data_IF_722416020415
#
_entry.id   IF_722416020415
#
_cell.length_a   1.000
_cell.length_b   1.000
_cell.length_c   1.000
_cell.angle_alpha   90.00
_cell.angle_beta   90.00
_cell.angle_gamma   90.00
#
_symmetry.space_group_name_H-M   'P 1'
#
loop_
_entity.id
_entity.type
_entity.pdbx_description
1 polymer ?
#
# COMPACT_ATOMS: atom_id res chain seq x y z
N UNK A 1 18.82 -14.78 -39.59
CA UNK A 1 19.30 -14.52 -38.41
C UNK A 1 19.50 -13.74 -37.33
N UNK A 2 19.77 -12.19 -37.77
CA UNK A 2 20.06 -10.87 -37.05
C UNK A 2 18.72 -10.62 -37.14
N UNK A 3 17.99 -10.24 -37.79
CA UNK A 3 16.48 -10.02 -36.98
C UNK A 3 15.77 -10.50 -36.24
N UNK A 4 15.67 -12.33 -36.26
CA UNK A 4 15.17 -12.58 -35.17
C UNK A 4 16.08 -12.80 -33.81
N UNK A 5 16.87 -12.42 -33.56
CA UNK A 5 17.54 -11.92 -32.20
C UNK A 5 17.10 -10.55 -32.14
N UNK A 6 17.02 -9.93 -32.68
CA UNK A 6 16.82 -8.55 -32.55
C UNK A 6 15.12 -8.27 -31.81
N UNK A 7 14.46 -9.09 -32.52
CA UNK A 7 13.08 -9.23 -32.13
C UNK A 7 12.93 -9.75 -30.79
N UNK A 8 13.82 -10.98 -30.50
CA UNK A 8 13.38 -11.44 -29.19
C UNK A 8 14.30 -10.57 -28.31
N UNK A 9 15.22 -9.91 -28.06
CA UNK A 9 15.88 -8.95 -27.67
C UNK A 9 15.03 -7.69 -26.94
N UNK A 10 14.51 -7.66 -27.74
CA UNK A 10 13.35 -6.23 -28.00
C UNK A 10 11.99 -6.59 -27.16
N UNK A 11 11.61 -7.80 -27.10
CA UNK A 11 10.13 -8.50 -26.63
C UNK A 11 10.77 -8.41 -24.65
N UNK A 12 11.58 -9.08 -24.87
CA UNK A 12 12.26 -9.50 -23.25
C UNK A 12 12.60 -7.66 -22.65
N UNK A 13 13.37 -6.95 -22.97
CA UNK A 13 13.21 -6.00 -22.70
C UNK A 13 12.04 -5.52 -22.12
N UNK A 14 10.66 -5.30 -23.14
CA UNK A 14 9.54 -4.59 -23.05
C UNK A 14 9.11 -5.37 -22.13
N UNK A 15 8.84 -6.58 -22.13
CA UNK A 15 8.77 -7.14 -20.81
C UNK A 15 9.13 -6.56 -19.37
N UNK A 16 10.23 -6.71 -19.34
CA UNK A 16 11.03 -6.93 -18.08
C UNK A 16 10.40 -4.97 -17.91
N UNK A 17 10.47 -3.93 -18.68
CA UNK A 17 10.27 -2.62 -18.57
C UNK A 17 8.35 -2.78 -17.78
N UNK A 18 7.56 -3.67 -18.23
CA UNK A 18 6.52 -3.19 -18.27
C UNK A 18 6.18 -3.81 -17.05
N UNK A 19 7.08 -5.25 -16.42
CA UNK A 19 6.95 -5.61 -15.03
C UNK A 19 7.67 -4.98 -14.16
N UNK A 20 8.56 -3.78 -14.26
CA UNK A 20 8.62 -3.03 -13.50
C UNK A 20 7.52 -2.08 -13.42
N UNK A 21 7.17 -1.44 -14.00
CA UNK A 21 5.89 -0.09 -14.16
C UNK A 21 4.84 -0.56 -12.63
N UNK A 22 3.73 -1.97 -13.36
CA UNK A 22 3.25 -2.58 -12.45
C UNK A 22 3.50 -2.37 -11.57
N UNK A 23 4.54 -3.03 -10.94
CA UNK A 23 5.15 -2.84 -9.24
C UNK A 23 5.12 -1.68 -9.07
N UNK A 24 5.77 -0.68 -9.27
CA UNK A 24 5.42 0.74 -9.15
C UNK A 24 4.37 1.56 -9.19
N UNK A 25 3.63 0.87 -9.30
CA UNK A 25 1.87 1.45 -9.69
C UNK A 25 1.61 0.78 -8.24
N UNK A 26 1.35 -0.49 -8.07
CA UNK A 26 1.00 -1.41 -6.76
C UNK A 26 1.48 -0.86 -5.89
N UNK A 27 2.88 -0.47 -5.71
CA UNK A 27 3.59 0.02 -4.51
C UNK A 27 2.73 1.82 -4.18
N UNK A 28 3.04 2.54 -5.25
CA UNK A 28 2.09 3.84 -4.88
C UNK A 28 0.47 3.44 -3.94
N UNK A 29 -0.12 2.95 -5.07
CA UNK A 29 -1.52 2.41 -4.10
C UNK A 29 -1.65 2.02 -3.12
N UNK A 30 -0.71 1.11 -2.29
CA UNK A 30 -0.52 0.48 -1.16
C UNK A 30 0.15 1.61 -0.19
N UNK A 31 1.26 2.72 -0.97
CA UNK A 31 1.49 4.14 -0.09
C UNK A 31 0.23 4.50 0.04
N UNK A 32 -0.53 5.51 -1.35
CA UNK A 32 -1.67 5.90 -1.11
C UNK A 32 -2.36 5.04 0.14
N UNK A 33 -3.09 4.41 -0.34
CA UNK A 33 -4.16 3.61 0.71
C UNK A 33 -3.51 3.71 2.03
N UNK A 34 -2.10 3.19 2.71
CA UNK A 34 -2.25 3.45 3.90
C UNK A 34 -1.72 4.65 4.56
N UNK A 35 -1.62 6.01 3.56
CA UNK A 35 -1.62 7.11 4.14
C UNK A 35 -3.27 7.60 4.74
N UNK A 36 -4.01 7.27 3.23
CA UNK A 36 -5.58 7.65 3.11
C UNK A 36 -5.97 7.10 4.44
N UNK A 37 -5.73 5.29 4.67
CA UNK A 37 -6.28 4.71 5.91
C UNK A 37 -6.09 5.81 7.78
N UNK A 38 -4.91 6.15 7.85
CA UNK A 38 -4.29 7.09 8.79
C UNK A 38 -4.96 8.21 8.89
N UNK A 39 -5.14 8.99 7.75
CA UNK A 39 -6.14 10.11 7.32
C UNK A 39 -6.85 10.26 8.10
N UNK A 40 -7.98 9.25 7.54
CA UNK A 40 -9.37 8.55 7.54
C UNK A 40 -9.39 8.01 9.07
N UNK A 41 -8.57 7.58 9.69
CA UNK A 41 -8.52 7.55 11.56
C UNK A 41 -8.53 8.65 12.54
N UNK A 42 -7.22 9.40 12.01
CA UNK A 42 -7.25 10.47 12.26
C UNK A 42 -8.26 11.64 12.49
N UNK A 43 -9.02 11.89 11.54
CA UNK A 43 -10.51 12.53 10.91
C UNK A 43 -11.56 11.97 12.23
N UNK A 44 -11.81 10.45 12.04
CA UNK A 44 -12.82 10.27 12.80
C UNK A 44 -12.51 10.20 14.25
N UNK A 45 -11.76 9.98 14.48
CA UNK A 45 -11.03 9.87 16.18
C UNK A 45 -10.85 11.61 16.72
N UNK A 46 -10.82 12.55 15.59
CA UNK A 46 -10.79 13.86 16.21
C UNK A 46 -12.14 14.22 16.06
N UNK A 47 -12.74 13.86 15.59
CA UNK A 47 -14.19 14.47 15.81
C UNK A 47 -15.00 13.01 16.28
N UNK A 48 -14.20 12.70 17.32
CA UNK A 48 -15.76 11.78 18.63
C UNK A 48 -16.30 10.91 17.79
N UNK A 49 -16.19 10.49 16.57
CA UNK A 49 -16.84 9.54 15.65
C UNK A 49 -16.48 8.37 15.54
N UNK A 50 -15.20 7.65 16.21
CA UNK A 50 -14.92 6.45 15.71
C UNK A 50 -13.83 5.86 17.94
N UNK A 51 -13.45 5.13 17.71
CA UNK A 51 -12.65 4.60 18.41
C UNK A 51 -11.45 3.56 17.84
N UNK A 52 -10.21 3.53 18.42
CA UNK A 52 -8.82 3.02 17.71
C UNK A 52 -8.93 1.99 18.35
N UNK A 53 -9.07 0.69 17.94
CA UNK A 53 -9.00 -0.77 19.16
C UNK A 53 -7.66 -1.06 19.88
N UNK A 54 -6.62 -0.56 18.63
CA UNK A 54 -5.60 -0.96 19.41
C UNK A 54 -4.92 0.10 20.19
N UNK A 55 -4.63 -0.26 20.97
CA UNK A 55 -3.87 0.31 22.51
C UNK A 55 -3.01 1.23 22.47
N UNK A 56 -1.92 0.41 21.74
CA UNK A 56 -0.67 0.97 21.24
C UNK A 56 -0.49 2.32 20.14
N UNK A 57 -1.56 2.30 19.18
CA UNK A 57 -1.88 3.32 18.44
C UNK A 57 -3.21 4.50 18.87
N UNK A 58 -3.81 3.96 19.76
CA UNK A 58 -4.91 4.85 20.27
C UNK A 58 -3.97 5.58 21.04
N UNK A 59 -3.43 5.36 21.39
CA UNK A 59 -1.81 6.38 22.33
C UNK A 59 -1.30 7.27 22.08
N UNK A 60 -1.19 7.08 20.64
CA UNK A 60 -0.54 7.50 19.17
C UNK A 60 -1.76 8.83 18.76
N UNK A 61 -2.50 8.83 18.64
CA UNK A 61 -3.83 9.67 18.40
C UNK A 61 -4.55 11.29 18.33
N UNK A 62 -4.54 12.14 18.19
CA UNK A 62 -4.57 13.09 18.14
C UNK A 62 -3.12 13.85 18.17
N UNK A 63 -2.12 13.44 17.88
CA UNK A 63 -0.58 13.76 18.09
C UNK A 63 -0.41 13.25 16.30
N UNK A 64 1.19 13.96 16.14
CA UNK A 64 1.91 14.12 14.88
C UNK A 64 2.21 12.95 14.49
N UNK A 65 2.50 11.93 15.80
CA UNK A 65 2.87 10.37 15.41
C UNK A 65 1.95 9.29 15.42
N UNK A 66 1.05 9.23 14.98
CA UNK A 66 0.23 8.26 14.62
C UNK A 66 0.65 8.57 13.30
N UNK A 67 0.15 9.63 12.35
CA UNK A 67 0.31 9.51 11.02
C UNK A 67 1.61 9.29 10.58
N UNK A 68 2.77 9.63 11.28
CA UNK A 68 4.17 9.48 11.36
C UNK A 68 4.75 7.80 11.37
N UNK A 69 4.09 7.13 12.22
CA UNK A 69 4.13 5.25 12.46
C UNK A 69 3.97 5.15 10.81
N UNK A 70 2.30 5.46 10.78
CA UNK A 70 1.83 4.78 9.17
C UNK A 70 3.04 5.14 8.21
N UNK A 71 3.18 6.14 8.02
CA UNK A 71 4.23 6.88 7.20
C UNK A 71 5.49 5.95 6.71
N UNK A 72 6.01 5.80 7.92
CA UNK A 72 7.24 5.14 8.58
C UNK A 72 6.77 3.49 7.71
N UNK A 73 6.04 3.32 8.51
CA UNK A 73 5.54 1.64 8.38
C UNK A 73 5.22 1.48 6.51
N UNK A 74 4.35 2.31 6.16
CA UNK A 74 4.02 1.86 4.87
C UNK A 74 5.59 2.37 3.75
N UNK A 75 6.96 3.03 4.05
CA UNK A 75 7.49 3.17 3.59
C UNK A 75 8.62 1.60 3.92
N UNK A 76 8.71 1.12 5.16
CA UNK A 76 9.04 -0.13 5.58
C UNK A 76 8.80 -1.31 4.42
N UNK A 77 7.31 -1.59 4.03
CA UNK A 77 6.62 -2.36 3.59
C UNK A 77 6.87 -2.48 2.23
N UNK A 78 7.32 -0.89 1.42
CA UNK A 78 7.49 -0.66 -0.06
C UNK A 78 8.72 -1.19 0.08
N UNK A 79 9.64 -1.45 1.03
CA UNK A 79 11.06 -1.84 0.73
C UNK A 79 11.13 -2.82 0.97
N UNK A 80 10.08 -3.32 1.64
CA UNK A 80 10.00 -5.23 1.88
C UNK A 80 9.82 -5.54 0.53
N UNK A 81 8.71 -5.40 0.25
CA UNK A 81 8.09 -6.07 -0.84
C UNK A 81 9.09 -5.56 -1.94
N UNK A 82 9.88 -4.62 -2.15
CA UNK A 82 11.09 -4.34 -3.19
C UNK A 82 12.04 -5.51 -3.16
N UNK A 83 12.38 -5.77 -1.60
CA UNK A 83 13.34 -6.49 -1.77
C UNK A 83 12.79 -7.83 -2.04
N UNK A 84 11.88 -8.79 -2.12
CA UNK A 84 11.05 -9.79 -2.47
C UNK A 84 11.07 -9.70 -3.81
N UNK A 85 10.47 -9.05 -4.65
CA UNK A 85 10.36 -8.39 -5.83
C UNK A 85 11.80 -8.55 -6.68
N UNK A 86 13.04 -8.14 -6.06
CA UNK A 86 14.52 -8.13 -6.44
C UNK A 86 14.67 -9.58 -6.50
N UNK A 87 14.58 -10.15 -5.84
CA UNK A 87 14.83 -11.88 -5.67
C UNK A 87 13.86 -12.61 -6.42
N UNK A 88 12.63 -12.60 -6.51
CA UNK A 88 11.81 -13.15 -7.24
C UNK A 88 10.15 -12.32 -7.47
N UNK A 89 10.46 -11.89 -8.80
CA UNK A 89 9.38 -10.75 -9.56
C UNK A 89 8.13 -11.27 -9.06
N UNK A 90 7.72 -12.86 -9.41
CA UNK A 90 6.61 -13.30 -9.38
C UNK A 90 6.01 -13.12 -7.51
N UNK A 91 6.94 -13.03 -6.96
CA UNK A 91 6.23 -13.46 -5.41
C UNK A 91 6.12 -12.11 -4.85
N UNK A 92 6.57 -11.10 -5.58
CA UNK A 92 6.90 -9.90 -4.86
C UNK A 92 5.41 -9.35 -5.36
N UNK A 93 5.17 -9.39 -6.59
CA UNK A 93 3.79 -9.30 -7.26
C UNK A 93 2.79 -9.99 -6.85
N UNK A 94 2.73 -11.23 -6.21
CA UNK A 94 1.59 -11.79 -5.12
C UNK A 94 1.31 -11.39 -4.42
N UNK A 95 2.38 -10.87 -3.19
CA UNK A 95 2.64 -10.11 -2.18
C UNK A 95 2.06 -9.07 -2.14
N UNK A 96 2.39 -7.81 -3.43
CA UNK A 96 1.95 -6.85 -3.69
C UNK A 96 0.28 -6.33 -3.57
N UNK A 97 -0.41 -7.52 -4.60
CA UNK A 97 -1.37 -7.71 -4.72
C UNK A 97 -1.89 -7.81 -3.49
N UNK A 98 -1.66 -9.29 -2.74
CA UNK A 98 -2.69 -9.55 -1.26
C UNK A 98 -2.76 -8.34 -0.34
N UNK A 99 -1.59 -7.71 -0.67
CA UNK A 99 -1.05 -6.81 0.61
C UNK A 99 -2.24 -5.05 -0.10
N UNK A 100 -2.36 -4.70 -1.16
CA UNK A 100 -3.45 -4.08 -1.44
C UNK A 100 -4.40 -4.14 -1.48
N UNK A 101 -5.14 -5.22 -1.71
CA UNK A 101 -6.16 -6.09 -1.29
C UNK A 101 -6.55 -5.74 0.17
N UNK A 102 -5.91 -6.32 1.31
CA UNK A 102 -5.79 -6.49 2.47
C UNK A 102 -6.50 -4.68 2.83
N UNK A 103 -5.15 -4.03 2.17
CA UNK A 103 -5.52 -2.67 2.66
C UNK A 103 -6.64 -1.89 2.04
N UNK A 104 -7.06 -2.24 1.08
CA UNK A 104 -8.83 -1.41 0.58
C UNK A 104 -9.61 -1.96 1.43
N UNK A 105 -9.75 -3.13 1.92
CA UNK A 105 -10.65 -3.85 3.05
C UNK A 105 -10.53 -2.99 4.39
N UNK A 106 -9.67 -2.61 5.26
CA UNK A 106 -9.33 -1.93 5.93
C UNK A 106 -10.03 -0.55 5.59
N UNK A 107 -9.60 -0.15 4.67
CA UNK A 107 -9.77 1.93 4.20
C UNK A 107 -11.58 1.61 4.07
N UNK A 108 -11.85 0.69 3.39
CA UNK A 108 -13.56 0.43 3.30
C UNK A 108 -14.11 0.47 4.72
N UNK A 109 -13.35 -0.40 5.48
CA UNK A 109 -13.98 -0.83 7.07
C UNK A 109 -13.95 0.40 7.59
N UNK A 110 -13.01 1.33 7.42
CA UNK A 110 -12.94 2.44 8.30
C UNK A 110 -13.89 3.43 7.55
N UNK A 111 -14.17 3.29 6.77
CA UNK A 111 -14.94 4.22 5.43
C UNK A 111 -16.42 4.09 6.41
N UNK A 112 -16.61 3.15 6.13
CA UNK A 112 -18.48 2.43 6.50
C UNK A 112 -18.37 2.92 7.90
N UNK A 113 -17.12 2.55 9.02
CA UNK A 113 -17.16 2.99 10.48
C UNK A 113 -17.66 4.46 10.77
N UNK A 114 -17.13 5.13 10.25
CA UNK A 114 -17.43 6.43 9.87
C UNK A 114 -18.45 6.81 9.31
N UNK A 115 -18.85 6.67 8.60
CA UNK A 115 -20.92 7.12 7.72
C UNK A 115 -21.61 6.46 8.68
N UNK A 116 -21.08 5.43 9.16
CA UNK A 116 -22.64 4.64 10.28
C UNK A 116 -22.56 5.47 11.51
N UNK A 117 -21.68 6.11 12.15
CA UNK A 117 -21.21 6.95 13.34
C UNK A 117 -22.18 8.50 12.88
N UNK A 118 -22.20 8.75 11.73
CA UNK A 118 -22.85 10.35 11.65
C UNK A 118 -24.37 10.03 10.67
N UNK A 119 -24.91 9.15 10.15
CA UNK A 119 -26.25 8.80 10.53
C UNK A 119 -26.43 9.07 11.56
#
# INVERSE_FOLDING_TARGET
MAELGSAIYTRIQNKAATQGRNLQLLWGALFALILADGLITEFAVSNDVGYEANPLLADMLGSHKFFLFKLLGSILVILFLRNISKKRYRMGLISSYIAVILYIIVVFWNLLAYQLVMM
#
